data_IF_621263308998
#
_entry.id   IF_621263308998
#
_cell.length_a   1.000
_cell.length_b   1.000
_cell.length_c   1.000
_cell.angle_alpha   90.00
_cell.angle_beta   90.00
_cell.angle_gamma   90.00
#
_symmetry.space_group_name_H-M   'P 1'
#
loop_
_entity.id
_entity.type
_entity.pdbx_description
1 polymer ?
#
# COMPACT_ATOMS: atom_id res chain seq x y z
N UNK A 1 -11.11 13.73 -10.10
CA UNK A 1 -11.31 13.39 -10.58
C UNK A 1 -12.20 12.07 -10.77
N UNK A 2 -12.12 12.13 -11.10
CA UNK A 2 -12.62 11.18 -10.78
C UNK A 2 -12.56 10.20 -11.53
N UNK A 3 -12.40 10.08 -11.05
CA UNK A 3 -12.60 9.18 -11.19
C UNK A 3 -12.35 8.26 -11.36
N UNK A 4 -13.02 7.97 -10.88
CA UNK A 4 -13.29 6.87 -10.69
C UNK A 4 -13.68 6.77 -10.71
N UNK A 5 -14.44 6.65 -10.97
CA UNK A 5 -14.33 5.79 -11.03
C UNK A 5 -14.53 5.45 -11.58
N UNK A 6 -14.86 5.38 -11.46
CA UNK A 6 -14.96 4.95 -12.22
C UNK A 6 -15.47 3.64 -12.38
N UNK A 7 -15.42 3.27 -11.93
CA UNK A 7 -15.40 2.41 -12.49
C UNK A 7 -16.23 1.40 -12.28
N UNK A 8 -17.33 0.85 -12.24
CA UNK A 8 -17.53 -0.06 -12.68
C UNK A 8 -17.01 -1.37 -13.42
N UNK A 9 -17.02 -2.07 -12.60
CA UNK A 9 -16.04 -3.28 -13.22
C UNK A 9 -14.89 -2.93 -13.15
N UNK A 10 -13.86 -2.06 -12.81
CA UNK A 10 -12.91 -2.05 -12.50
C UNK A 10 -12.04 -2.70 -11.98
N UNK A 11 -10.89 -3.36 -11.85
CA UNK A 11 -10.24 -4.31 -10.66
C UNK A 11 -9.70 -3.04 -9.63
N UNK A 12 -10.50 -2.54 -9.02
CA UNK A 12 -9.68 -1.69 -8.01
C UNK A 12 -8.48 -0.28 -8.57
N UNK A 13 -8.88 0.38 -9.44
CA UNK A 13 -7.37 0.80 -9.48
C UNK A 13 -6.88 1.96 -8.55
N UNK A 14 -7.62 2.18 -8.18
CA UNK A 14 -7.05 2.94 -6.30
C UNK A 14 -6.17 2.34 -5.77
N UNK A 15 -7.19 0.99 -5.75
CA UNK A 15 -6.12 0.55 -4.45
C UNK A 15 -5.32 -0.33 -5.01
N UNK A 16 -5.05 -0.67 -6.30
CA UNK A 16 -3.30 -1.32 -7.04
C UNK A 16 -2.48 -0.38 -6.79
N UNK A 17 -2.95 1.20 -7.60
CA UNK A 17 -2.08 2.19 -6.49
C UNK A 17 -1.61 1.99 -5.65
N UNK A 18 -2.12 2.63 -4.79
CA UNK A 18 -2.12 2.45 -3.42
C UNK A 18 -1.14 1.12 -3.20
N UNK A 19 -1.43 0.29 -3.17
CA UNK A 19 -0.21 -1.22 -3.02
C UNK A 19 1.04 -0.61 -3.85
N UNK A 20 0.95 -0.19 -5.31
CA UNK A 20 2.43 -0.11 -5.89
C UNK A 20 3.03 1.35 -5.20
N UNK A 21 2.39 1.98 -5.04
CA UNK A 21 3.28 3.29 -4.45
C UNK A 21 3.71 2.92 -2.20
N UNK A 22 2.95 1.96 -1.76
CA UNK A 22 3.11 1.55 -0.41
C UNK A 22 4.76 0.76 -0.25
N UNK A 23 4.67 -0.70 -2.00
CA UNK A 23 5.41 -1.56 -1.91
C UNK A 23 6.88 -0.55 -2.37
N UNK A 24 7.00 0.84 -3.41
CA UNK A 24 7.93 1.27 -3.31
C UNK A 24 8.44 1.80 -1.80
N UNK A 25 7.27 2.90 -1.23
CA UNK A 25 7.81 2.92 0.07
C UNK A 25 8.37 2.09 1.08
N UNK A 26 7.92 0.73 1.11
CA UNK A 26 8.34 -0.28 1.80
C UNK A 26 10.16 -0.49 1.03
N UNK A 27 10.26 -0.95 -0.05
CA UNK A 27 11.83 -0.48 -0.58
C UNK A 27 12.31 0.56 -0.05
N UNK A 28 12.09 1.78 -0.12
CA UNK A 28 12.84 2.33 -0.14
C UNK A 28 13.37 2.43 1.95
N UNK A 29 11.90 2.13 2.38
CA UNK A 29 12.03 2.27 3.75
C UNK A 29 13.42 0.73 4.51
N UNK A 30 13.37 -0.29 4.03
CA UNK A 30 14.48 -1.61 3.88
C UNK A 30 15.61 -0.83 3.65
N UNK A 31 15.91 0.20 2.27
CA UNK A 31 17.07 0.55 2.04
C UNK A 31 17.96 1.51 2.59
N UNK A 32 16.49 2.18 3.38
CA UNK A 32 17.09 3.36 3.94
C UNK A 32 18.66 3.58 4.54
N UNK A 33 19.63 4.24 4.60
CA UNK A 33 20.63 3.90 5.10
C UNK A 33 20.56 4.01 7.03
N UNK A 34 20.26 4.76 7.22
CA UNK A 34 19.83 4.97 8.64
C UNK A 34 18.75 4.50 9.37
N UNK A 35 18.78 4.22 11.05
CA UNK A 35 17.66 3.53 11.86
C UNK A 35 16.83 4.93 12.23
N UNK A 36 17.36 5.97 12.26
CA UNK A 36 16.37 7.34 12.43
C UNK A 36 15.95 6.79 13.57
N UNK A 37 16.61 5.93 14.76
CA UNK A 37 16.13 6.06 16.16
C UNK A 37 14.80 5.26 16.20
N UNK A 38 14.96 3.97 15.38
CA UNK A 38 14.23 2.80 15.47
C UNK A 38 13.15 2.93 14.59
N UNK A 39 12.72 4.26 14.21
CA UNK A 39 11.31 4.98 13.70
C UNK A 39 11.61 3.98 12.08
N UNK A 40 12.74 3.65 11.51
CA UNK A 40 12.32 3.71 9.85
C UNK A 40 11.86 2.00 10.31
N UNK A 41 12.03 0.84 11.11
CA UNK A 41 11.55 -0.10 11.26
C UNK A 41 10.36 0.04 11.52
N UNK A 42 9.77 0.65 12.34
CA UNK A 42 8.44 0.76 12.89
C UNK A 42 7.73 1.52 11.31
N UNK A 43 7.87 1.71 10.89
CA UNK A 43 7.77 2.45 9.58
C UNK A 43 7.29 2.06 8.80
N UNK A 44 8.04 0.42 8.81
CA UNK A 44 8.14 -0.10 7.47
C UNK A 44 7.41 -1.32 8.03
N UNK A 45 7.10 -1.60 9.41
CA UNK A 45 5.93 -2.38 9.79
C UNK A 45 4.65 -1.60 9.04
N UNK A 46 4.48 -0.93 9.59
CA UNK A 46 3.09 0.14 9.60
C UNK A 46 3.04 -0.17 7.72
N UNK A 47 3.96 0.47 7.45
CA UNK A 47 3.79 0.13 5.45
C UNK A 47 3.43 -1.41 5.18
N UNK A 48 3.94 -2.45 5.64
CA UNK A 48 3.67 -3.64 5.57
C UNK A 48 2.39 -4.42 5.94
N UNK A 49 1.72 -3.69 6.85
CA UNK A 49 0.43 -3.95 7.74
C UNK A 49 -0.58 -3.39 7.04
N UNK A 50 -0.07 -2.16 6.69
CA UNK A 50 -1.20 -1.22 5.60
C UNK A 50 -1.21 -1.92 4.42
N UNK A 51 -0.29 -2.51 3.37
CA UNK A 51 -0.22 -3.66 2.28
C UNK A 51 -1.16 -4.73 2.64
N UNK A 52 -0.80 -5.56 3.93
CA UNK A 52 -1.93 -6.40 4.42
C UNK A 52 -3.26 -6.42 3.91
N UNK A 53 -3.67 -4.88 4.42
CA UNK A 53 -4.71 -4.62 4.60
C UNK A 53 -5.30 -4.42 3.26
N UNK A 54 -4.63 -3.65 2.44
CA UNK A 54 -5.33 -3.35 1.34
C UNK A 54 -5.19 -4.92 0.49
N UNK A 55 -4.87 -5.65 0.19
CA UNK A 55 -4.36 -7.11 -0.06
C UNK A 55 -6.20 -7.69 0.56
N UNK A 56 -5.99 -7.26 1.53
CA UNK A 56 -7.52 -8.29 2.26
C UNK A 56 -8.98 -7.75 1.82
N UNK A 57 -8.76 -6.29 1.59
CA UNK A 57 -9.79 -5.48 0.88
C UNK A 57 -9.92 -5.43 -0.19
N UNK A 58 -9.12 -6.24 -1.59
CA UNK A 58 -8.80 -6.63 -2.44
C UNK A 58 -10.40 -8.13 -2.32
N UNK A 59 -9.69 -8.53 -2.04
CA UNK A 59 -10.27 -10.11 -1.15
C UNK A 59 -11.75 -9.88 -0.90
N UNK A 60 -11.97 -9.12 -0.49
CA UNK A 60 -13.16 -8.66 0.40
C UNK A 60 -14.35 -8.38 -0.09
N UNK A 61 -13.50 -7.05 -1.72
CA UNK A 61 -14.68 -6.50 -2.09
C UNK A 61 -14.61 -7.58 -3.42
N UNK A 62 -14.21 -8.81 -3.47
CA UNK A 62 -14.66 -9.68 -4.85
C UNK A 62 -16.05 -10.14 -4.51
N UNK A 63 -16.88 -9.95 -4.96
CA UNK A 63 -18.30 -9.90 -5.19
C UNK A 63 -18.31 -10.31 -6.42
#
# INVERSE_FOLDING_TARGET
MREMSAGGGEPHPRIYNAINALGAAEGDLQNAAHDYCGHRVEALEAVRNALAQLKAAIQCDKK
#
